data_IF_473336948475
#
_entry.id   IF_473336948475
#
_cell.length_a   1.000
_cell.length_b   1.000
_cell.length_c   1.000
_cell.angle_alpha   90.00
_cell.angle_beta   90.00
_cell.angle_gamma   90.00
#
_symmetry.space_group_name_H-M   'P 1'
#
loop_
_entity.id
_entity.type
_entity.pdbx_description
1 polymer ?
#
# COMPACT_ATOMS: atom_id res chain seq x y z
N UNK A 1 6.17 -12.67 5.29
CA UNK A 1 5.15 -12.39 4.03
C UNK A 1 5.60 -13.16 2.94
N UNK A 2 4.79 -14.22 2.11
CA UNK A 2 4.91 -15.27 1.35
C UNK A 2 4.60 -14.51 -0.04
N UNK A 3 5.61 -15.01 -1.06
CA UNK A 3 5.32 -14.03 -2.53
C UNK A 3 4.86 -15.29 -3.33
N UNK A 4 3.34 -15.11 -3.93
CA UNK A 4 3.00 -15.50 -4.71
C UNK A 4 3.55 -15.20 -6.65
N UNK A 5 3.88 -13.64 -6.56
CA UNK A 5 3.87 -13.35 -7.99
C UNK A 5 5.37 -13.06 -7.64
N UNK A 6 6.11 -12.82 -8.25
CA UNK A 6 8.20 -12.05 -8.36
C UNK A 6 7.30 -11.00 -8.56
N UNK A 7 8.54 -9.58 -7.77
CA UNK A 7 8.14 -8.56 -8.18
C UNK A 7 8.15 -8.39 -9.44
N UNK A 8 8.21 -6.92 -10.29
CA UNK A 8 8.78 -6.80 -11.61
C UNK A 8 10.42 -6.47 -11.42
N UNK A 9 10.94 -6.86 -12.47
CA UNK A 9 12.35 -7.25 -12.38
C UNK A 9 13.23 -5.67 -12.66
N UNK A 10 13.78 -5.03 -12.49
CA UNK A 10 14.47 -3.38 -12.85
C UNK A 10 14.69 -3.64 -13.68
N UNK A 11 15.67 -4.74 -14.33
CA UNK A 11 15.76 -4.71 -15.83
C UNK A 11 14.70 -4.92 -17.10
N UNK A 12 13.62 -4.91 -16.77
CA UNK A 12 12.75 -5.08 -17.17
C UNK A 12 11.86 -3.47 -17.17
N UNK A 13 12.05 -2.55 -16.74
CA UNK A 13 11.68 -1.48 -16.44
C UNK A 13 12.36 -0.57 -17.54
N UNK A 14 11.27 0.17 -18.45
CA UNK A 14 11.66 1.33 -19.27
C UNK A 14 12.33 2.49 -19.02
N UNK A 15 13.47 3.21 -19.39
CA UNK A 15 14.57 3.79 -19.02
C UNK A 15 13.49 5.30 -18.15
N UNK A 16 13.19 5.52 -18.80
CA UNK A 16 11.60 6.66 -18.03
C UNK A 16 11.24 5.88 -16.61
N UNK A 17 10.93 4.56 -16.55
CA UNK A 17 10.26 3.76 -15.56
C UNK A 17 11.55 4.04 -14.26
N UNK A 18 12.54 2.79 -14.68
CA UNK A 18 13.23 3.34 -14.26
C UNK A 18 14.03 4.31 -13.33
N UNK A 19 14.36 5.51 -14.21
CA UNK A 19 14.57 7.03 -13.38
C UNK A 19 13.28 7.35 -12.42
N UNK A 20 11.91 7.11 -12.63
CA UNK A 20 11.07 7.37 -11.54
C UNK A 20 11.10 6.58 -10.76
N UNK A 21 11.98 5.27 -11.03
CA UNK A 21 12.13 4.17 -9.66
C UNK A 21 13.02 4.80 -8.87
N UNK A 22 13.83 5.55 -9.30
CA UNK A 22 15.32 6.12 -8.55
C UNK A 22 14.96 7.29 -8.06
N UNK A 23 14.15 7.91 -7.95
CA UNK A 23 13.49 9.03 -7.68
C UNK A 23 12.56 8.80 -6.51
N UNK A 24 11.96 7.78 -6.42
CA UNK A 24 10.96 7.47 -5.18
C UNK A 24 11.53 7.20 -3.59
N UNK A 25 11.04 7.89 -2.48
CA UNK A 25 11.58 7.33 -1.54
C UNK A 25 11.76 6.16 -0.88
N UNK A 26 13.20 5.74 -0.55
CA UNK A 26 13.88 4.33 0.07
C UNK A 26 13.37 4.26 1.77
N UNK A 27 13.56 5.51 2.01
CA UNK A 27 13.09 5.28 3.80
C UNK A 27 12.38 4.13 4.21
N UNK A 28 12.76 3.15 4.51
CA UNK A 28 11.76 2.12 5.29
C UNK A 28 10.77 2.81 5.88
N UNK A 29 9.59 2.31 5.68
CA UNK A 29 8.36 2.70 6.53
C UNK A 29 8.48 2.49 8.11
N UNK A 30 9.59 1.49 8.37
CA UNK A 30 9.55 1.48 9.98
C UNK A 30 8.92 0.45 11.30
N UNK A 31 8.85 0.19 12.18
CA UNK A 31 7.57 -0.24 12.63
C UNK A 31 7.00 -0.33 13.08
N UNK A 32 7.03 1.36 13.55
CA UNK A 32 5.64 2.32 14.07
C UNK A 32 4.74 2.25 13.15
N UNK A 33 4.99 2.04 11.76
CA UNK A 33 3.71 2.71 11.19
C UNK A 33 3.13 0.96 10.80
N UNK A 34 3.97 0.34 10.86
CA UNK A 34 4.00 -1.17 9.99
C UNK A 34 2.38 -1.62 11.29
N UNK A 35 3.61 -1.75 12.61
CA UNK A 35 2.81 -2.03 13.90
C UNK A 35 0.98 -1.37 13.84
N UNK A 36 1.31 -0.22 13.53
CA UNK A 36 -0.59 0.32 13.99
C UNK A 36 -0.98 0.21 12.69
N UNK A 37 -0.49 0.01 11.00
CA UNK A 37 -1.22 -1.05 10.37
C UNK A 37 -1.90 -2.36 10.27
N UNK A 38 -1.12 -3.01 10.85
CA UNK A 38 -1.33 -4.64 11.53
C UNK A 38 -2.80 -4.35 12.33
N UNK A 39 -2.31 -3.59 13.40
CA UNK A 39 -3.36 -3.28 14.52
C UNK A 39 -5.07 -3.10 13.53
N UNK A 40 -4.74 -2.24 13.12
CA UNK A 40 -6.16 -1.13 12.51
C UNK A 40 -6.97 -2.26 11.17
N UNK A 41 -5.47 -3.20 10.66
CA UNK A 41 -6.48 -4.39 9.49
C UNK A 41 -7.08 -5.55 10.34
N UNK A 42 -6.43 -5.89 11.40
CA UNK A 42 -7.33 -6.98 12.19
C UNK A 42 -8.51 -6.48 13.03
N UNK A 43 -8.81 -5.00 13.43
CA UNK A 43 -9.81 -4.46 14.19
C UNK A 43 -11.02 -4.50 13.12
N UNK A 44 -10.54 -4.56 12.00
CA UNK A 44 -11.88 -4.37 10.86
C UNK A 44 -11.51 -5.52 9.93
N UNK A 45 -11.53 -6.71 10.02
CA UNK A 45 -11.49 -8.07 8.90
C UNK A 45 -12.21 -7.41 7.80
N UNK A 46 -11.70 -8.06 6.31
CA UNK A 46 -12.97 -8.09 5.64
C UNK A 46 -12.41 -7.57 4.12
N UNK A 47 -12.68 -7.63 2.83
CA UNK A 47 -12.56 -6.81 1.79
C UNK A 47 -13.08 -5.60 1.81
N UNK A 48 -14.15 -5.25 2.49
CA UNK A 48 -14.12 -3.53 2.31
C UNK A 48 -13.42 -2.75 3.45
N UNK A 49 -12.86 -3.40 4.23
CA UNK A 49 -12.19 -2.50 5.17
C UNK A 49 -10.87 -2.72 5.55
N UNK A 50 -10.14 -2.66 4.29
CA UNK A 50 -8.67 -2.94 4.04
C UNK A 50 -8.26 -1.21 3.61
N UNK A 51 -7.07 -1.30 3.62
CA UNK A 51 -6.17 -0.19 3.04
C UNK A 51 -6.19 -0.85 1.17
N UNK A 52 -6.85 0.17 0.25
CA UNK A 52 -7.33 0.20 -1.30
C UNK A 52 -7.71 1.49 -1.75
N UNK A 53 -7.48 2.11 -3.18
CA UNK A 53 -8.34 2.85 -3.60
C UNK A 53 -9.20 2.26 -3.84
N UNK A 54 -10.90 2.95 -3.86
CA UNK A 54 -12.18 2.45 -4.66
C UNK A 54 -12.35 3.15 -5.47
N UNK A 55 -11.80 3.18 -6.80
CA UNK A 55 -12.75 3.62 -8.21
C UNK A 55 -13.08 2.64 -8.80
N UNK A 56 -13.51 3.20 -10.13
CA UNK A 56 -14.09 2.40 -11.26
C UNK A 56 -12.38 2.15 -12.18
N UNK A 57 -12.49 1.07 -12.97
CA UNK A 57 -10.22 0.35 -13.36
C UNK A 57 -10.24 0.03 -12.46
N UNK A 58 -8.34 -0.01 -12.58
CA UNK A 58 -8.17 -0.81 -11.75
C UNK A 58 -7.03 0.27 -11.04
N UNK A 59 -7.24 -0.12 -9.40
CA UNK A 59 -7.02 0.76 -8.40
C UNK A 59 -5.71 0.35 -7.40
N UNK A 60 -4.68 -0.04 -8.64
CA UNK A 60 -3.53 -0.58 -7.26
C UNK A 60 -3.50 -1.84 -6.82
N UNK A 61 -2.73 -1.38 -5.45
CA UNK A 61 -2.41 -2.33 -4.48
C UNK A 61 -3.38 -2.09 -3.43
N UNK A 62 -3.93 -3.54 -2.94
CA UNK A 62 -4.39 -2.83 -1.24
C UNK A 62 -4.11 -3.84 -0.32
N UNK A 63 -4.18 -3.37 0.96
CA UNK A 63 -3.65 -4.42 2.19
C UNK A 63 -5.18 -4.56 2.77
N UNK A 64 -5.46 -6.28 3.07
CA UNK A 64 -5.97 -6.71 3.93
C UNK A 64 -5.93 -7.83 5.16
N UNK A 65 -6.75 -7.89 5.69
CA UNK A 65 -6.88 -8.82 6.94
C UNK A 65 -8.13 -9.73 6.39
N UNK A 66 -8.39 -10.88 6.25
CA UNK A 66 -9.11 -11.61 5.53
C UNK A 66 -8.99 -13.22 6.20
N UNK A 67 -9.68 -13.70 6.61
CA UNK A 67 -9.84 -15.27 6.49
C UNK A 67 -8.22 -15.20 7.97
N UNK A 68 -8.01 -14.59 8.95
CA UNK A 68 -7.19 -14.98 9.67
C UNK A 68 -5.65 -14.34 9.04
N UNK A 69 -5.49 -14.31 7.76
CA UNK A 69 -4.59 -13.72 6.78
C UNK A 69 -3.95 -12.29 6.55
N UNK A 70 -3.16 -11.55 6.71
CA UNK A 70 -2.58 -10.69 5.66
C UNK A 70 -2.30 -10.80 4.44
N UNK A 71 -2.65 -9.73 3.67
CA UNK A 71 -3.05 -10.08 2.42
C UNK A 71 -2.65 -8.43 1.82
N UNK A 72 -1.86 -8.85 0.62
CA UNK A 72 -1.38 -7.99 -0.36
C UNK A 72 -2.14 -8.17 -1.43
N UNK A 73 -2.65 -7.11 -2.34
CA UNK A 73 -3.26 -8.11 -3.40
C UNK A 73 -3.86 -6.77 -4.28
N UNK A 74 -4.04 -7.30 -5.36
CA UNK A 74 -4.35 -6.10 -6.67
C UNK A 74 -5.98 -5.80 -6.24
N UNK A 75 -6.20 -4.46 -6.84
CA UNK A 75 -7.65 -4.02 -6.58
C UNK A 75 -8.25 -3.65 -8.00
N UNK A 76 -9.31 -3.72 -8.31
CA UNK A 76 -9.95 -3.50 -9.26
C UNK A 76 -11.69 -3.10 -9.90
N UNK A 77 -12.14 -2.51 -10.05
CA UNK A 77 -13.26 -1.58 -9.92
C UNK A 77 -13.94 -1.40 -8.27
N UNK A 78 -12.79 -1.10 -7.67
CA UNK A 78 -12.99 -1.15 -6.52
C UNK A 78 -13.27 -2.30 -5.10
N UNK A 79 -12.92 -3.74 -6.07
CA UNK A 79 -12.67 -4.63 -5.60
C UNK A 79 -11.20 -5.74 -5.29
N UNK A 80 -11.09 -6.10 -4.32
CA UNK A 80 -9.80 -7.06 -4.58
C UNK A 80 -10.15 -8.27 -2.86
N UNK A 81 -8.96 -8.49 -2.43
CA UNK A 81 -7.45 -8.48 -3.13
C UNK A 81 -7.40 -9.83 -3.82
N UNK A 82 -7.69 -9.74 -5.18
CA UNK A 82 -7.38 -10.35 -6.69
C UNK A 82 -7.18 -9.71 -7.41
N UNK A 83 -5.91 -10.00 -8.32
CA UNK A 83 -5.17 -11.64 -7.89
C UNK A 83 -4.46 -11.43 -6.67
N UNK A 84 -3.96 -12.20 -5.64
CA UNK A 84 -3.13 -12.33 -5.01
C UNK A 84 -1.81 -12.26 -4.86
N UNK A 85 -1.09 -11.28 -4.26
CA UNK A 85 0.25 -11.50 -4.98
C UNK A 85 1.42 -11.59 -3.40
N UNK A 86 0.68 -11.63 -2.07
CA UNK A 86 1.57 -11.85 -0.84
C UNK A 86 0.65 -12.34 0.08
N UNK A 87 0.71 -13.20 1.34
CA UNK A 87 -0.27 -13.53 2.42
C UNK A 87 0.94 -14.24 3.30
N UNK A 88 0.58 -13.73 4.66
CA UNK A 88 0.84 -14.86 5.84
C UNK A 88 -0.32 -14.61 7.09
N UNK A 89 -0.20 -15.20 7.81
CA UNK A 89 -1.45 -15.39 8.69
C UNK A 89 -0.37 -15.07 10.25
N UNK A 90 0.76 -14.72 10.25
CA UNK A 90 1.45 -13.90 11.32
C UNK A 90 1.62 -12.66 11.53
N UNK A 91 1.25 -12.15 12.40
CA UNK A 91 0.80 -10.25 13.02
C UNK A 91 2.78 -9.98 12.79
N UNK A 92 3.67 -10.54 13.20
CA UNK A 92 4.93 -10.62 13.49
C UNK A 92 5.51 -10.91 11.73
N UNK A 93 5.35 -11.57 10.96
CA UNK A 93 5.71 -11.69 9.42
C UNK A 93 5.06 -10.37 8.92
N UNK A 94 4.08 -10.01 9.29
CA UNK A 94 3.62 -9.03 8.35
C UNK A 94 3.53 -7.64 8.64
N UNK A 95 4.32 -7.52 10.29
CA UNK A 95 5.08 -5.94 10.82
C UNK A 95 6.42 -5.81 10.22
N UNK A 96 7.11 -7.55 10.50
CA UNK A 96 8.94 -7.21 9.65
C UNK A 96 8.89 -7.08 8.34
N UNK A 97 7.37 -7.21 7.65
CA UNK A 97 7.34 -7.64 6.08
C UNK A 97 7.65 -5.71 5.84
N UNK A 98 6.16 -5.40 6.31
CA UNK A 98 6.20 -3.96 5.62
C UNK A 98 6.94 -2.90 6.35
N UNK A 99 7.53 -3.45 7.81
CA UNK A 99 8.34 -1.94 8.03
C UNK A 99 9.62 -2.10 7.01
N UNK A 100 10.09 -3.08 6.74
CA UNK A 100 10.89 -2.89 5.62
C UNK A 100 11.12 -2.73 4.19
N UNK A 101 9.31 -2.47 3.89
CA UNK A 101 9.16 -1.75 2.30
C UNK A 101 9.17 -0.48 2.34
N UNK A 102 9.34 -0.04 1.00
CA UNK A 102 9.50 1.64 1.02
C UNK A 102 8.74 2.01 -0.24
N UNK A 103 8.14 3.32 -0.49
CA UNK A 103 7.83 3.98 -1.56
C UNK A 103 8.15 2.82 -2.67
N UNK A 104 9.62 3.27 -3.12
CA UNK A 104 10.98 2.45 -3.74
C UNK A 104 10.01 0.99 -3.81
N UNK A 105 10.53 0.13 -2.59
CA UNK A 105 10.00 -1.29 -3.17
C UNK A 105 9.03 -1.95 -3.49
N UNK A 106 7.87 -1.05 -2.60
CA UNK A 106 6.44 -1.52 -2.89
C UNK A 106 6.21 -1.34 -4.57
N UNK A 107 6.73 -0.34 -4.89
CA UNK A 107 5.80 -0.17 -6.57
C UNK A 107 6.53 -0.98 -7.29
N UNK A 108 7.38 -1.70 -7.05
CA UNK A 108 7.59 -2.87 -7.99
C UNK A 108 6.29 -4.41 -7.68
N UNK A 109 5.56 -4.48 -7.17
CA UNK A 109 4.61 -5.48 -6.89
C UNK A 109 3.24 -5.28 -7.68
N UNK A 110 2.48 -6.32 -8.32
CA UNK A 110 1.72 -6.52 -9.41
C UNK A 110 2.20 -6.48 -10.60
N UNK A 111 1.74 -6.24 -11.72
CA UNK A 111 1.76 -6.08 -12.88
C UNK A 111 1.65 -4.93 -13.70
N UNK A 112 1.98 -3.67 -12.89
CA UNK A 112 2.05 -2.20 -13.49
C UNK A 112 2.56 -1.42 -12.20
N UNK A 113 3.85 -1.19 -12.94
CA UNK A 113 5.15 -0.28 -12.20
C UNK A 113 4.54 1.02 -11.49
N UNK A 114 4.68 1.09 -10.33
CA UNK A 114 4.41 2.45 -9.61
C UNK A 114 2.90 2.80 -9.76
N UNK A 115 1.85 1.96 -10.14
CA UNK A 115 0.74 2.27 -10.41
C UNK A 115 -0.30 1.99 -9.01
N UNK A 116 -0.52 3.61 -8.21
CA UNK A 116 -1.55 3.20 -7.27
C UNK A 116 -1.02 2.30 -5.94
N UNK A 117 0.24 2.37 -5.90
CA UNK A 117 1.03 1.73 -5.13
C UNK A 117 1.04 1.88 -3.75
N UNK A 118 0.94 1.16 -2.49
CA UNK A 118 0.90 1.78 -1.24
C UNK A 118 2.30 2.95 -0.99
N UNK A 119 1.97 3.91 -0.52
CA UNK A 119 3.19 4.31 0.11
C UNK A 119 3.16 4.36 1.07
N UNK A 120 3.84 5.59 1.91
CA UNK A 120 4.09 5.86 3.26
C UNK A 120 3.03 6.75 3.83
N UNK A 121 2.86 7.72 2.68
CA UNK A 121 1.51 8.70 2.55
C UNK A 121 -0.01 7.99 2.84
N UNK A 122 0.12 6.85 2.23
CA UNK A 122 -1.23 6.27 1.69
C UNK A 122 -1.47 5.36 3.43
N UNK A 123 -0.40 4.72 3.97
CA UNK A 123 -0.16 4.19 5.00
C UNK A 123 -0.40 4.61 6.23
N UNK A 124 -0.24 6.22 6.41
CA UNK A 124 -0.37 7.16 6.98
C UNK A 124 -2.09 8.17 7.06
N UNK A 125 -2.71 8.34 5.48
CA UNK A 125 -3.71 8.15 5.20
C UNK A 125 -4.36 6.99 6.11
N UNK A 126 -4.14 5.71 5.78
CA UNK A 126 -4.91 4.43 6.28
C UNK A 126 -5.26 4.64 7.80
N UNK A 127 -4.38 5.13 8.56
CA UNK A 127 -4.39 5.47 9.81
C UNK A 127 -5.08 6.59 10.73
N UNK A 128 -5.60 7.14 9.75
CA UNK A 128 -6.86 8.44 10.53
C UNK A 128 -8.11 8.01 10.80
N UNK A 129 -8.45 8.65 11.68
CA UNK A 129 -9.91 7.84 11.97
C UNK A 129 -11.25 7.53 10.96
N UNK A 130 -11.25 9.52 10.41
CA UNK A 130 -11.60 9.45 8.85
C UNK A 130 -11.32 8.84 7.56
N UNK A 131 -10.34 7.76 7.60
CA UNK A 131 -9.99 7.25 6.37
C UNK A 131 -11.08 7.17 5.61
N UNK A 132 -11.02 7.10 4.43
CA UNK A 132 -11.65 6.79 3.46
C UNK A 132 -10.97 6.01 2.00
N UNK A 133 -11.31 4.97 1.36
CA UNK A 133 -10.39 4.87 0.40
C UNK A 133 -10.76 5.33 -0.99
N UNK A 134 -11.33 6.45 -0.79
CA UNK A 134 -11.69 6.67 -1.95
C UNK A 134 -10.87 7.82 -2.08
N UNK A 135 -10.53 8.68 -3.68
CA UNK A 135 -9.68 9.24 -4.26
C UNK A 135 -9.41 10.60 -4.14
N UNK A 136 -10.80 11.09 -3.69
CA UNK A 136 -11.00 12.37 -3.73
C UNK A 136 -11.02 12.76 -1.83
N UNK A 137 -11.22 12.05 -0.93
CA UNK A 137 -10.74 12.01 0.04
C UNK A 137 -9.31 11.77 0.30
N UNK A 138 -8.35 11.13 -0.29
CA UNK A 138 -6.99 11.37 -0.15
C UNK A 138 -6.39 12.37 -0.68
N UNK A 139 -6.82 13.03 -1.87
CA UNK A 139 -6.74 14.04 -2.42
C UNK A 139 -7.13 15.15 -1.61
N UNK A 140 -7.52 15.42 -0.26
CA UNK A 140 -7.86 16.21 0.48
C UNK A 140 -7.21 16.30 1.13
N UNK A 141 -6.83 15.19 1.89
CA UNK A 141 -5.81 14.80 3.22
C UNK A 141 -4.18 15.52 2.66
N UNK A 142 -4.14 15.15 1.82
CA UNK A 142 -2.37 15.47 0.91
C UNK A 142 -2.63 16.94 0.94
N UNK A 143 -3.70 17.98 0.40
CA UNK A 143 -3.82 19.07 0.81
C UNK A 143 -3.27 19.83 1.90
N UNK A 144 -4.56 19.24 2.99
CA UNK A 144 -4.42 19.62 4.00
C UNK A 144 -2.64 19.23 4.76
N UNK A 145 -1.91 18.36 4.68
CA UNK A 145 -0.96 18.04 4.64
C UNK A 145 0.36 19.14 4.46
N UNK A 146 -0.11 19.58 2.94
CA UNK A 146 1.28 20.49 2.40
C UNK A 146 0.61 21.97 2.77
N UNK A 147 -0.42 22.33 3.38
CA UNK A 147 -0.77 23.36 3.68
C UNK A 147 -0.14 23.65 5.34
N UNK A 148 -0.41 22.40 6.20
CA UNK A 148 0.43 22.32 7.52
C UNK A 148 2.13 22.58 7.55
N UNK A 149 3.08 21.77 6.49
CA UNK A 149 3.94 21.71 6.37
C UNK A 149 4.64 23.55 5.73
N UNK A 150 3.85 24.12 5.00
CA UNK A 150 4.12 25.39 4.40
C UNK A 150 3.97 26.22 5.64
N UNK A 151 3.07 25.76 6.32
CA UNK A 151 3.36 27.04 7.91
C UNK A 151 4.07 26.70 9.49
N UNK A 152 4.57 25.90 9.09
CA UNK A 152 6.06 25.33 10.04
C UNK A 152 7.34 25.93 9.81
#
# INVERSE_FOLDING_TARGET
MQLYNSKIELDSLEPSELQIYQDLDMEPYGIDIATKVCKKLMQNPGEDNGLYFSHRDYCGLGLYYINLQFILGVVNDGYGPAPLLASCDSETDFVDWLSQESDQTMSLYGSHFNNQTITKSRLEWYLEDNYSPTWNMYCLYMNDRRGQERSS
#
